data_IF_599546459948
#
_entry.id   IF_599546459948
#
_cell.length_a   1.000
_cell.length_b   1.000
_cell.length_c   1.000
_cell.angle_alpha   90.00
_cell.angle_beta   90.00
_cell.angle_gamma   90.00
#
_symmetry.space_group_name_H-M   'P 1'
#
loop_
_entity.id
_entity.type
_entity.pdbx_description
1 polymer ?
#
# COMPACT_ATOMS: atom_id res chain seq x y z
N UNK A 1 7.77 -4.58 8.91
CA UNK A 1 7.70 -3.45 9.56
C UNK A 1 8.89 -2.59 9.24
N UNK A 2 10.40 -2.80 9.57
CA UNK A 2 11.14 -2.51 9.02
C UNK A 2 11.63 -1.42 7.47
N UNK A 3 11.39 -2.04 6.55
CA UNK A 3 10.85 -1.49 5.20
C UNK A 3 10.35 -0.90 4.90
N UNK A 4 8.78 -1.03 5.21
CA UNK A 4 7.94 -0.05 5.27
C UNK A 4 7.67 1.03 5.90
N UNK A 5 8.21 0.91 7.10
CA UNK A 5 8.41 2.14 7.77
C UNK A 5 9.43 3.03 6.92
N UNK A 6 10.55 2.76 6.84
CA UNK A 6 11.55 3.60 6.69
C UNK A 6 11.52 4.17 4.95
N UNK A 7 10.75 2.98 4.35
CA UNK A 7 9.93 4.15 2.64
C UNK A 7 9.04 4.80 2.96
N UNK A 8 8.08 4.63 3.78
CA UNK A 8 7.38 5.38 4.25
C UNK A 8 7.66 6.59 4.51
N UNK A 9 8.87 7.07 5.79
CA UNK A 9 9.03 8.03 6.41
C UNK A 9 10.01 8.74 5.62
N UNK A 10 10.73 7.97 4.56
CA UNK A 10 11.37 8.52 3.68
C UNK A 10 10.65 9.62 2.74
N UNK A 11 9.73 8.71 2.26
CA UNK A 11 8.50 9.80 1.27
C UNK A 11 7.96 10.86 1.60
N UNK A 12 7.37 10.33 3.36
CA UNK A 12 6.91 11.81 3.64
C UNK A 12 7.75 13.01 3.79
N UNK A 13 8.62 12.79 4.28
CA UNK A 13 9.84 13.54 4.32
C UNK A 13 10.31 14.59 2.89
N UNK A 14 10.04 13.49 1.84
CA UNK A 14 9.94 14.43 0.55
C UNK A 14 8.90 15.62 0.36
N UNK A 15 7.62 15.23 0.56
CA UNK A 15 6.75 15.87 0.65
C UNK A 15 6.73 17.29 1.84
N UNK A 16 7.12 17.37 2.63
CA UNK A 16 7.82 18.23 3.31
C UNK A 16 9.02 19.06 3.44
N UNK A 17 9.73 18.54 2.43
CA UNK A 17 11.21 19.26 2.38
C UNK A 17 10.64 19.78 0.50
N UNK A 18 10.22 19.37 -0.04
CA UNK A 18 9.17 19.77 -1.83
C UNK A 18 8.20 20.10 -1.93
N UNK A 19 7.68 21.63 -1.06
CA UNK A 19 6.12 21.76 -1.37
C UNK A 19 6.00 21.48 -2.57
N UNK A 20 6.57 21.93 -4.11
CA UNK A 20 5.83 22.00 -4.74
C UNK A 20 5.43 19.95 -5.30
N UNK A 21 6.43 19.32 -4.92
CA UNK A 21 5.66 17.82 -4.79
C UNK A 21 4.36 17.99 -3.90
N UNK A 22 4.32 18.35 -2.86
CA UNK A 22 3.23 18.75 -2.07
C UNK A 22 1.93 19.18 -2.70
N UNK A 23 2.21 20.10 -3.27
CA UNK A 23 1.38 21.04 -4.18
C UNK A 23 0.91 20.04 -5.69
N UNK A 24 1.95 19.31 -6.58
CA UNK A 24 1.78 18.68 -7.23
C UNK A 24 0.58 17.48 -6.86
N UNK A 25 0.87 16.99 -6.14
CA UNK A 25 0.11 15.32 -5.35
C UNK A 25 -1.05 16.41 -3.93
N UNK A 26 -1.37 17.69 -4.72
CA UNK A 26 -2.52 17.93 -4.02
C UNK A 26 -3.61 17.20 -2.68
N UNK A 27 -4.20 16.11 -3.71
CA UNK A 27 -5.03 14.95 -2.87
C UNK A 27 -4.30 13.85 -1.95
N UNK A 28 -4.93 14.27 -0.65
CA UNK A 28 -4.35 13.46 0.34
C UNK A 28 -4.45 11.68 -0.22
N UNK A 29 -5.04 11.44 -1.02
CA UNK A 29 -5.10 10.42 -2.06
C UNK A 29 -4.03 9.65 -2.81
N UNK A 30 -3.99 10.55 -3.28
CA UNK A 30 -2.48 10.72 -4.34
C UNK A 30 -1.39 10.36 -3.60
N UNK A 31 -0.84 11.24 -2.09
CA UNK A 31 0.21 10.72 -1.47
C UNK A 31 0.17 9.48 -1.10
N UNK A 32 -1.53 9.24 -0.63
CA UNK A 32 -1.40 7.58 0.53
C UNK A 32 -0.92 6.92 -0.73
N UNK A 33 -1.21 6.59 -1.57
CA UNK A 33 -1.32 5.76 -3.12
C UNK A 33 0.59 5.79 -3.41
N UNK A 34 0.60 6.96 -3.86
CA UNK A 34 2.61 7.26 -3.95
C UNK A 34 3.25 6.03 -3.22
N UNK A 35 2.84 6.95 -1.10
CA UNK A 35 3.82 6.58 0.10
C UNK A 35 3.41 4.93 -0.11
N UNK A 36 2.41 4.64 0.28
CA UNK A 36 1.64 2.83 0.14
C UNK A 36 2.47 1.77 -0.78
N UNK A 37 2.14 2.71 -2.18
CA UNK A 37 2.76 1.73 -3.61
C UNK A 37 4.40 1.49 -3.25
N UNK A 38 5.39 2.62 -2.98
CA UNK A 38 6.67 2.88 -2.91
C UNK A 38 7.19 1.34 -1.76
N UNK A 39 6.49 1.77 -0.82
CA UNK A 39 6.81 0.80 0.67
C UNK A 39 6.23 -0.65 0.52
N UNK A 40 5.79 -0.89 -0.10
CA UNK A 40 4.72 -2.11 -0.54
C UNK A 40 5.34 -2.82 -1.65
N UNK A 41 5.77 -1.74 -2.52
CA UNK A 41 6.64 -2.71 -3.60
C UNK A 41 8.17 -3.37 -2.98
N UNK A 42 8.12 -1.93 -2.27
CA UNK A 42 10.12 -2.34 -1.68
C UNK A 42 9.86 -3.59 -0.58
N UNK A 43 8.88 -3.79 0.14
CA UNK A 43 8.63 -5.12 1.03
C UNK A 43 8.50 -6.39 0.39
N UNK A 44 7.61 -6.87 -0.96
CA UNK A 44 7.71 -7.21 -1.84
C UNK A 44 9.31 -7.82 -2.63
N UNK A 45 9.91 -7.12 -3.14
CA UNK A 45 11.03 -7.40 -3.94
C UNK A 45 12.01 -7.96 -3.00
N UNK A 46 12.08 -6.87 -1.58
CA UNK A 46 12.93 -7.58 -0.25
C UNK A 46 12.61 -9.26 0.52
N UNK A 47 11.23 -9.25 0.02
CA UNK A 47 10.89 -11.09 0.51
C UNK A 47 10.58 -11.58 -0.21
N UNK A 48 10.33 -11.14 -1.38
CA UNK A 48 9.86 -12.23 -2.66
C UNK A 48 8.53 -12.95 -2.64
N UNK A 49 7.43 -12.19 -1.70
CA UNK A 49 6.37 -12.38 -1.35
C UNK A 49 5.35 -11.30 -1.40
N UNK A 50 5.10 -11.44 -2.09
CA UNK A 50 3.22 -10.12 -2.32
C UNK A 50 2.49 -10.10 -1.01
N UNK A 51 2.01 -11.17 -0.18
CA UNK A 51 1.32 -10.57 1.00
C UNK A 51 2.15 -9.86 2.21
N UNK A 52 3.56 -9.94 1.55
CA UNK A 52 4.30 -9.02 2.85
C UNK A 52 4.52 -7.92 2.10
N UNK A 53 4.12 -7.80 0.46
CA UNK A 53 4.25 -6.23 0.23
C UNK A 53 2.90 -5.57 0.71
N UNK A 54 1.78 -6.55 0.57
CA UNK A 54 0.65 -5.92 1.03
C UNK A 54 0.39 -5.07 2.50
N UNK A 55 1.23 -6.29 3.65
CA UNK A 55 1.59 -5.51 4.65
C UNK A 55 2.06 -4.16 4.61
N UNK A 56 3.39 -4.39 4.12
CA UNK A 56 4.03 -2.94 3.50
C UNK A 56 3.17 -1.92 3.33
N UNK A 57 2.11 -2.25 2.80
CA UNK A 57 1.95 -1.48 2.21
C UNK A 57 0.62 -0.69 2.90
N UNK A 58 -0.33 -1.50 3.88
CA UNK A 58 -1.12 -1.15 4.98
C UNK A 58 -0.38 -0.90 5.91
N UNK A 59 0.96 -1.23 6.47
CA UNK A 59 1.71 -0.23 7.34
C UNK A 59 1.76 1.24 7.03
N UNK A 60 2.08 1.44 5.79
CA UNK A 60 2.79 2.92 5.21
C UNK A 60 0.95 3.57 5.40
N UNK A 61 0.26 2.82 5.31
CA UNK A 61 -1.03 3.77 5.30
C UNK A 61 -1.29 4.15 7.15
N UNK A 62 -1.67 3.63 8.09
CA UNK A 62 -1.11 3.40 9.46
C UNK A 62 -0.21 4.87 9.41
N UNK A 63 1.23 4.61 9.33
CA UNK A 63 2.51 5.61 9.61
C UNK A 63 1.79 6.75 8.91
N UNK A 64 1.25 6.85 7.93
CA UNK A 64 1.02 8.17 7.02
C UNK A 64 -0.34 9.03 7.34
N UNK A 65 -1.22 8.10 8.26
CA UNK A 65 -2.75 8.55 8.97
C UNK A 65 -2.18 9.60 9.85
N UNK A 66 -1.34 8.84 11.04
CA UNK A 66 -0.92 9.37 11.81
C UNK A 66 0.29 9.96 12.29
N UNK A 67 1.23 10.30 10.87
CA UNK A 67 2.04 11.35 11.07
C UNK A 67 1.51 12.18 10.63
N UNK A 68 0.63 12.79 9.45
CA UNK A 68 -0.10 14.44 9.30
C UNK A 68 -1.08 14.56 9.81
N UNK A 69 -2.17 13.65 10.37
CA UNK A 69 -3.57 13.36 10.91
C UNK A 69 -4.56 13.74 9.84
N UNK A 70 -4.08 13.18 8.48
CA UNK A 70 -4.49 12.59 7.37
C UNK A 70 -4.13 11.90 6.46
N UNK A 71 -5.19 11.18 5.91
CA UNK A 71 -4.98 10.28 4.49
C UNK A 71 -5.73 10.39 3.33
N UNK A 72 -6.71 9.95 3.32
CA UNK A 72 -7.13 9.89 1.85
C UNK A 72 -8.42 10.83 2.05
N UNK A 73 -9.22 10.68 0.47
CA UNK A 73 -11.04 11.16 0.64
C UNK A 73 -12.20 10.24 1.32
N UNK A 74 -12.68 10.80 1.91
CA UNK A 74 -13.68 9.91 2.66
C UNK A 74 -14.31 8.40 2.63
N UNK A 75 -13.53 7.51 3.33
CA UNK A 75 -14.03 6.15 3.04
C UNK A 75 -12.29 5.58 1.70
N UNK A 76 -11.58 6.21 2.18
CA UNK A 76 -10.46 6.01 1.19
C UNK A 76 -9.92 4.70 1.59
N UNK A 77 -9.55 4.77 3.28
CA UNK A 77 -9.01 3.39 4.01
C UNK A 77 -9.81 2.48 4.17
N UNK A 78 -11.44 2.57 3.80
CA UNK A 78 -12.09 1.10 4.03
C UNK A 78 -11.10 -0.04 4.37
N UNK A 79 -10.79 -0.02 3.15
CA UNK A 79 -9.70 -1.36 3.11
C UNK A 79 -8.34 -1.35 3.57
N UNK A 80 -7.88 -0.38 4.08
CA UNK A 80 -6.73 -0.37 5.15
C UNK A 80 -6.36 -0.50 5.71
N UNK A 81 -8.05 0.12 7.09
CA UNK A 81 -8.33 -0.48 8.11
C UNK A 81 -8.54 -2.38 7.93
N UNK A 82 -9.13 -2.90 7.41
CA UNK A 82 -9.42 -4.16 7.12
C UNK A 82 -8.16 -5.08 6.68
N UNK A 83 -7.02 -3.94 5.92
CA UNK A 83 -6.54 -4.94 5.47
C UNK A 83 -5.15 -5.21 6.54
N UNK A 84 -4.53 -5.10 7.36
CA UNK A 84 -3.42 -5.61 8.63
C UNK A 84 -4.44 -7.09 8.47
N UNK A 85 -5.56 -7.01 9.01
CA UNK A 85 -6.26 -8.20 9.63
C UNK A 85 -6.48 -9.42 8.44
N UNK A 86 -6.54 -8.68 6.93
CA UNK A 86 -7.11 -9.57 6.38
C UNK A 86 -5.69 -10.13 5.11
N UNK A 87 -4.47 -9.77 5.21
CA UNK A 87 -3.67 -9.94 4.60
C UNK A 87 -2.99 -11.19 4.71
N UNK A 88 -3.22 -12.16 6.07
CA UNK A 88 -3.17 -13.50 6.53
C UNK A 88 -3.89 -14.15 6.60
N UNK A 89 -5.52 -13.70 6.38
CA UNK A 89 -6.35 -14.38 6.89
C UNK A 89 -6.72 -15.79 6.25
N UNK A 90 -7.29 -16.76 6.86
CA UNK A 90 -7.12 -18.05 5.95
C UNK A 90 -8.70 -18.18 5.83
N UNK A 91 -10.01 -17.31 6.30
CA UNK A 91 -11.15 -17.00 5.93
C UNK A 91 -11.88 -16.99 4.90
N UNK A 92 -13.09 -17.30 4.27
CA UNK A 92 -13.33 -17.96 2.79
C UNK A 92 -13.33 -16.43 1.86
N UNK A 93 -13.86 -15.09 2.37
CA UNK A 93 -14.03 -14.11 2.00
C UNK A 93 -13.16 -13.29 3.09
N UNK A 94 -12.01 -13.47 2.83
CA UNK A 94 -10.74 -12.21 3.40
C UNK A 94 -9.75 -13.12 2.97
N UNK A 95 -8.97 -14.73 3.07
CA UNK A 95 -7.90 -14.79 2.83
C UNK A 95 -7.55 -15.27 1.59
N UNK A 96 -6.82 -14.31 0.84
CA UNK A 96 -6.33 -14.57 -0.61
C UNK A 96 -4.57 -14.04 -0.86
N UNK A 97 -3.97 -14.93 -1.60
CA UNK A 97 -2.97 -14.48 -2.15
C UNK A 97 -3.16 -13.50 -2.82
N UNK A 98 -1.67 -12.45 -3.10
CA UNK A 98 -2.10 -11.20 -3.39
C UNK A 98 -2.15 -11.52 -4.80
N UNK A 99 -1.95 -12.15 -5.62
CA UNK A 99 -1.79 -12.13 -7.03
C UNK A 99 -3.13 -13.00 -7.29
N UNK A 100 -4.19 -13.23 -6.35
CA UNK A 100 -5.46 -13.77 -6.74
C UNK A 100 -6.83 -12.82 -6.07
N UNK A 101 -6.21 -12.28 -5.91
CA UNK A 101 -6.87 -10.46 -5.26
C UNK A 101 -7.26 -9.68 -6.47
N UNK A 102 -8.17 -8.87 -6.58
CA UNK A 102 -8.30 -8.27 -7.60
C UNK A 102 -9.60 -7.14 -6.95
N UNK A 103 -10.30 -6.21 -8.71
CA UNK A 103 -11.52 -5.40 -8.28
C UNK A 103 -12.28 -6.00 -7.37
N UNK A 104 -12.58 -7.81 -7.36
CA UNK A 104 -13.61 -7.80 -7.11
C UNK A 104 -13.49 -8.65 -5.40
N UNK A 105 -12.57 -8.93 -4.92
CA UNK A 105 -11.92 -9.06 -3.84
C UNK A 105 -12.64 -7.98 -2.59
N UNK A 106 -13.37 -8.50 -1.90
CA UNK A 106 -14.83 -7.45 -0.96
C UNK A 106 -14.31 -6.28 -0.15
N UNK A 107 -12.93 -6.24 0.43
CA UNK A 107 -12.57 -4.92 0.59
C UNK A 107 -12.04 -3.64 -0.61
N UNK A 108 -11.96 -4.39 -1.74
CA UNK A 108 -11.56 -3.77 -3.02
C UNK A 108 -11.97 -3.17 -3.89
N UNK A 109 -13.36 -3.31 -3.82
CA UNK A 109 -14.31 -3.35 -4.52
C UNK A 109 -14.96 -2.07 -4.85
N UNK A 110 -14.56 -0.69 -4.39
CA UNK A 110 -15.01 0.30 -4.55
C UNK A 110 -14.23 1.36 -4.25
N UNK A 111 -13.24 1.45 -3.90
CA UNK A 111 -12.41 3.02 -3.83
C UNK A 111 -11.09 2.99 -4.42
N UNK A 112 -11.06 4.18 -5.06
CA UNK A 112 -9.25 4.44 -6.01
C UNK A 112 -8.41 4.61 -5.29
N UNK A 113 -7.61 4.96 -5.60
CA UNK A 113 -5.83 4.65 -5.51
C UNK A 113 -5.12 3.16 -4.80
N UNK A 114 -5.89 1.84 -4.95
CA UNK A 114 -5.29 0.62 -4.72
C UNK A 114 -5.27 -0.16 -5.56
N UNK A 115 -6.13 -0.64 -6.46
CA UNK A 115 -5.99 -1.99 -7.45
C UNK A 115 -4.76 -1.66 -8.27
N UNK A 116 -4.37 -0.47 -8.90
CA UNK A 116 -3.11 -0.68 -9.73
C UNK A 116 -1.76 -0.73 -8.12
N UNK A 117 -1.51 -0.28 -7.29
CA UNK A 117 -0.63 -0.33 -6.56
C UNK A 117 -0.53 -1.92 -5.87
N UNK A 118 -1.22 -2.28 -5.87
CA UNK A 118 -2.05 -3.86 -5.50
C UNK A 118 -0.64 -5.02 -6.30
N UNK A 119 -1.46 -4.18 -7.94
CA UNK A 119 -0.86 -4.86 -9.31
C UNK A 119 0.76 -5.06 -9.39
N UNK A 120 1.16 -3.68 -9.11
CA UNK A 120 2.70 -3.66 -8.82
C UNK A 120 2.97 -3.99 -7.76
N UNK A 121 2.40 -4.29 -6.81
CA UNK A 121 3.09 -5.39 -5.36
C UNK A 121 3.18 -6.89 -5.67
N UNK A 122 1.88 -7.50 -6.34
CA UNK A 122 1.87 -9.00 -6.87
C UNK A 122 3.02 -9.05 -8.28
N UNK A 123 3.43 -7.78 -8.78
CA UNK A 123 4.36 -7.96 -10.17
C UNK A 123 5.76 -7.75 -9.41
N UNK A 124 5.95 -7.16 -8.13
CA UNK A 124 7.02 -6.74 -7.41
C UNK A 124 7.74 -8.28 -6.91
N UNK A 125 6.96 -8.74 -6.53
CA UNK A 125 7.27 -10.63 -5.53
C UNK A 125 7.95 -11.02 -6.40
N UNK A 126 7.87 -11.09 -7.92
CA UNK A 126 7.97 -11.89 -8.85
C UNK A 126 9.27 -11.56 -9.59
N UNK A 127 9.09 -10.18 -10.00
CA UNK A 127 10.64 -9.35 -10.41
C UNK A 127 11.87 -9.75 -9.58
N UNK A 128 11.71 -9.73 -8.16
CA UNK A 128 12.74 -9.73 -7.49
C UNK A 128 13.28 -11.38 -7.77
N UNK A 129 12.58 -12.41 -7.84
CA UNK A 129 12.52 -13.33 -8.03
C UNK A 129 13.19 -13.98 -9.98
N UNK A 130 12.97 -12.55 -10.71
CA UNK A 130 13.10 -13.24 -11.81
C UNK A 130 12.49 -14.32 -12.72
N UNK A 131 11.00 -14.07 -11.80
CA UNK A 131 9.92 -15.67 -12.81
C UNK A 131 9.20 -14.81 -14.20
N UNK A 132 9.04 -15.43 -14.73
CA UNK A 132 9.21 -15.29 -16.39
C UNK A 132 7.58 -14.48 -16.42
#
# INVERSE_FOLDING_TARGET
>A
NDIATEVTLYGMEQYEDYPTALESHFGGSQRATVLAAASGVTAALATANSNAGLNGWYMSMLLHKEGWSRLGFFGYDLQDQCGSANSMSIRPDEGLLGELRGPNYPNYAMNVGHQGGYAGIAGAAHIARGDA
#
